data_IF_113763876500
#
_entry.id   IF_113763876500
#
_cell.length_a   1.000
_cell.length_b   1.000
_cell.length_c   1.000
_cell.angle_alpha   90.00
_cell.angle_beta   90.00
_cell.angle_gamma   90.00
#
_symmetry.space_group_name_H-M   'P 1'
#
loop_
_entity.id
_entity.type
_entity.pdbx_description
1 polymer ?
#
# COMPACT_ATOMS: atom_id res chain seq x y z
N UNK A 1 -4.28 -12.71 -23.89
CA UNK A 1 -3.88 -11.75 -22.79
C UNK A 1 -4.49 -10.49 -23.77
N UNK A 2 -5.04 -9.30 -23.29
CA UNK A 2 -5.56 -8.39 -23.84
C UNK A 2 -4.27 -7.03 -24.25
N UNK A 3 -3.21 -7.89 -23.31
CA UNK A 3 -1.73 -6.34 -23.32
C UNK A 3 -1.14 -6.91 -23.97
N UNK A 4 0.20 -6.93 -24.72
CA UNK A 4 1.16 -7.27 -25.36
C UNK A 4 1.92 -7.79 -24.34
N UNK A 5 2.72 -8.62 -23.98
CA UNK A 5 3.76 -9.52 -23.39
C UNK A 5 4.73 -8.54 -23.04
N UNK A 6 4.91 -8.81 -21.56
CA UNK A 6 6.51 -7.82 -21.61
C UNK A 6 7.39 -8.61 -21.36
N UNK A 7 8.52 -8.55 -21.92
CA UNK A 7 10.30 -8.56 -21.63
C UNK A 7 11.11 -8.47 -21.08
N UNK A 8 12.44 -8.74 -21.13
CA UNK A 8 13.55 -8.24 -19.88
C UNK A 8 14.58 -7.34 -20.91
N UNK A 9 14.86 -6.72 -21.13
CA UNK A 9 15.39 -6.45 -22.29
C UNK A 9 16.91 -6.44 -21.30
N UNK A 10 18.10 -6.57 -22.47
CA UNK A 10 19.31 -6.55 -21.72
C UNK A 10 20.15 -6.19 -23.33
N UNK A 11 21.32 -5.77 -23.21
CA UNK A 11 22.24 -5.57 -24.15
C UNK A 11 23.45 -6.85 -24.51
N UNK A 12 23.40 -6.82 -25.76
CA UNK A 12 24.60 -7.64 -26.04
C UNK A 12 26.12 -7.26 -25.87
N UNK A 13 27.46 -7.99 -26.20
CA UNK A 13 28.84 -7.82 -25.95
C UNK A 13 28.76 -6.89 -27.63
N UNK A 14 28.60 -7.16 -28.78
CA UNK A 14 27.96 -6.39 -29.74
C UNK A 14 27.99 -5.29 -30.02
N UNK A 15 26.73 -4.75 -28.72
CA UNK A 15 26.04 -3.59 -28.53
C UNK A 15 24.65 -3.31 -29.44
N UNK A 16 23.89 -4.85 -29.40
CA UNK A 16 22.53 -5.07 -29.66
C UNK A 16 21.79 -5.35 -28.54
N UNK A 17 20.68 -4.91 -29.11
CA UNK A 17 19.80 -5.17 -27.66
C UNK A 17 18.51 -6.18 -28.37
N UNK A 18 18.53 -7.17 -27.49
CA UNK A 18 17.90 -8.47 -27.21
C UNK A 18 16.91 -8.52 -26.20
N UNK A 19 15.75 -9.49 -26.15
CA UNK A 19 15.22 -9.63 -25.19
C UNK A 19 14.71 -10.99 -24.19
N UNK A 20 14.60 -10.78 -23.37
CA UNK A 20 14.30 -12.64 -22.72
C UNK A 20 12.90 -12.26 -22.05
N UNK A 21 11.94 -13.84 -21.89
CA UNK A 21 11.29 -13.85 -20.72
C UNK A 21 10.03 -13.68 -21.48
N UNK A 22 8.40 -13.68 -21.13
CA UNK A 22 7.30 -13.10 -21.53
C UNK A 22 6.32 -13.31 -20.14
N UNK A 23 6.12 -11.86 -19.97
CA UNK A 23 5.31 -11.46 -18.90
C UNK A 23 4.05 -10.68 -18.76
N UNK A 24 3.34 -11.04 -18.21
CA UNK A 24 2.24 -10.08 -18.49
C UNK A 24 1.92 -8.39 -18.12
N UNK A 25 2.77 -8.12 -17.25
CA UNK A 25 3.02 -7.10 -16.80
C UNK A 25 4.80 -6.55 -16.68
N UNK A 26 5.00 -5.08 -16.74
CA UNK A 26 6.67 -5.10 -16.10
C UNK A 26 6.81 -5.34 -14.81
N UNK A 27 5.87 -5.45 -14.00
CA UNK A 27 6.23 -5.52 -12.65
C UNK A 27 6.76 -6.49 -12.32
N UNK A 28 6.10 -8.28 -13.30
CA UNK A 28 6.56 -9.44 -13.06
C UNK A 28 7.82 -9.30 -14.02
N UNK A 29 8.29 -8.72 -14.58
CA UNK A 29 9.35 -9.05 -15.25
C UNK A 29 10.32 -8.22 -14.59
N UNK A 30 10.24 -7.39 -13.61
CA UNK A 30 11.30 -6.84 -12.63
C UNK A 30 11.41 -7.79 -11.31
N UNK A 31 10.36 -8.09 -10.83
CA UNK A 31 10.01 -9.37 -10.05
C UNK A 31 11.09 -10.84 -10.38
N UNK A 32 10.89 -11.10 -11.45
CA UNK A 32 11.58 -12.04 -12.33
C UNK A 32 13.15 -12.11 -12.10
N UNK A 33 13.29 -10.49 -12.78
CA UNK A 33 14.78 -10.89 -12.49
C UNK A 33 15.61 -10.15 -11.40
N UNK A 34 14.76 -9.64 -10.02
CA UNK A 34 15.05 -9.85 -9.03
C UNK A 34 15.36 -11.53 -8.33
N UNK A 35 14.82 -12.43 -8.85
CA UNK A 35 14.95 -13.97 -8.62
C UNK A 35 16.24 -14.00 -9.37
N UNK A 36 16.54 -14.37 -10.49
CA UNK A 36 17.77 -14.22 -10.80
C UNK A 36 18.98 -14.52 -9.87
N UNK A 37 19.81 -15.24 -10.23
CA UNK A 37 20.97 -15.94 -10.02
C UNK A 37 22.12 -14.75 -10.61
N UNK A 38 22.09 -13.38 -11.00
CA UNK A 38 22.77 -12.61 -11.85
C UNK A 38 23.92 -11.90 -10.94
N UNK A 39 24.75 -11.23 -11.54
CA UNK A 39 25.40 -10.44 -10.99
C UNK A 39 25.07 -8.80 -11.08
N UNK A 40 25.34 -7.95 -9.66
CA UNK A 40 24.53 -7.14 -9.64
C UNK A 40 24.04 -5.79 -10.29
N UNK A 41 25.79 -5.71 -10.83
CA UNK A 41 25.83 -5.06 -12.30
C UNK A 41 24.92 -5.56 -13.13
N UNK A 42 24.86 -6.48 -14.01
CA UNK A 42 24.04 -6.84 -14.93
C UNK A 42 22.76 -6.44 -14.26
N UNK A 43 22.05 -6.93 -13.54
CA UNK A 43 20.61 -6.98 -12.45
C UNK A 43 20.52 -5.36 -12.54
N UNK A 44 20.94 -4.65 -12.34
CA UNK A 44 21.41 -3.40 -12.06
C UNK A 44 20.65 -2.46 -13.51
N UNK A 45 21.96 -2.89 -14.53
CA UNK A 45 21.66 -2.29 -16.15
C UNK A 45 20.35 -3.04 -16.23
N UNK A 46 19.85 -3.92 -16.56
CA UNK A 46 18.78 -4.96 -16.53
C UNK A 46 17.61 -3.91 -16.15
N UNK A 47 17.50 -3.74 -15.42
CA UNK A 47 16.12 -3.39 -14.34
C UNK A 47 16.15 -1.82 -14.93
N UNK A 48 17.59 -0.60 -14.68
CA UNK A 48 17.39 0.40 -15.76
C UNK A 48 16.88 0.20 -16.97
N UNK A 49 17.16 -0.63 -17.88
CA UNK A 49 16.59 -0.94 -19.38
C UNK A 49 14.78 -0.86 -19.46
N UNK A 50 14.19 -1.94 -18.40
CA UNK A 50 13.02 -1.93 -17.97
C UNK A 50 12.53 -0.77 -17.87
N UNK A 51 12.74 -0.25 -16.70
CA UNK A 51 12.45 1.12 -15.91
C UNK A 51 12.34 2.22 -17.32
N UNK A 52 13.01 2.56 -18.04
CA UNK A 52 13.85 3.00 -19.15
C UNK A 52 12.34 3.15 -20.49
N UNK A 53 12.35 1.85 -20.91
CA UNK A 53 11.39 1.34 -21.91
C UNK A 53 9.87 1.38 -21.30
N UNK A 54 9.95 0.68 -20.79
CA UNK A 54 8.30 0.33 -20.03
C UNK A 54 7.90 1.74 -19.22
N UNK A 55 8.60 2.30 -18.55
CA UNK A 55 8.44 3.59 -17.60
C UNK A 55 8.02 4.69 -18.61
N UNK A 56 8.65 4.88 -19.85
CA UNK A 56 7.82 5.37 -21.47
C UNK A 56 6.81 4.95 -21.76
N UNK A 57 6.50 4.02 -21.73
CA UNK A 57 5.53 3.23 -22.63
C UNK A 57 4.03 3.31 -21.85
N UNK A 58 4.25 2.68 -20.79
CA UNK A 58 2.99 2.95 -19.95
C UNK A 58 2.87 4.01 -18.70
N UNK A 59 3.32 4.69 -19.03
CA UNK A 59 3.38 6.09 -18.12
C UNK A 59 3.76 5.66 -16.73
N UNK A 60 5.04 4.98 -16.48
CA UNK A 60 5.11 5.05 -14.96
C UNK A 60 5.82 6.46 -14.58
N UNK A 61 5.29 7.02 -13.55
CA UNK A 61 6.15 8.42 -13.10
C UNK A 61 7.28 8.21 -12.02
N UNK A 62 7.29 6.70 -11.70
CA UNK A 62 8.19 6.42 -10.44
C UNK A 62 8.78 4.99 -10.90
N UNK A 63 10.10 4.43 -10.12
CA UNK A 63 10.16 3.07 -10.43
C UNK A 63 9.45 1.92 -10.86
N UNK A 64 9.12 1.19 -11.67
CA UNK A 64 8.46 0.13 -11.56
C UNK A 64 8.68 -0.69 -10.26
N UNK A 65 7.79 -1.30 -9.67
CA UNK A 65 7.74 -1.94 -8.26
C UNK A 65 8.00 -3.60 -8.69
N UNK A 66 8.83 -4.29 -8.05
CA UNK A 66 8.70 -5.93 -8.16
C UNK A 66 6.74 -6.47 -7.69
N UNK A 67 6.51 -7.32 -8.50
CA UNK A 67 5.36 -8.10 -8.49
C UNK A 67 5.94 -8.48 -7.32
N UNK A 68 4.71 -8.79 -6.27
CA UNK A 68 4.92 -10.12 -5.01
C UNK A 68 4.88 -11.48 -5.67
N UNK A 69 5.44 -12.75 -5.00
CA UNK A 69 5.12 -13.76 -5.68
C UNK A 69 4.20 -14.36 -5.78
N UNK A 70 3.36 -14.56 -6.70
CA UNK A 70 1.81 -15.03 -7.20
C UNK A 70 2.14 -16.94 -6.56
N UNK A 71 3.47 -17.03 -6.07
CA UNK A 71 3.01 -19.07 -5.45
C UNK A 71 2.42 -18.73 -4.05
N UNK A 72 2.49 -17.55 -3.56
CA UNK A 72 1.80 -17.51 -2.27
C UNK A 72 0.65 -16.98 -2.19
N UNK A 73 0.19 -16.11 -3.22
CA UNK A 73 -1.13 -15.40 -3.40
C UNK A 73 -1.99 -15.85 -4.61
N UNK A 74 -1.57 -16.70 -5.39
CA UNK A 74 -2.85 -17.05 -6.23
C UNK A 74 -3.46 -18.23 -5.42
N UNK A 75 -4.67 -18.38 -5.93
CA UNK A 75 -5.33 -19.79 -6.01
C UNK A 75 -4.90 -20.81 -6.19
N UNK A 76 -4.46 -20.88 -8.16
CA UNK A 76 -3.35 -21.94 -8.19
C UNK A 76 -2.68 -22.76 -7.31
N UNK A 77 -2.39 -22.06 -6.62
CA UNK A 77 -1.31 -22.64 -5.52
C UNK A 77 -1.57 -22.33 -3.89
N UNK A 78 -3.08 -22.36 -3.88
CA UNK A 78 -3.66 -22.73 -2.70
C UNK A 78 -3.63 -21.10 -1.86
N UNK A 79 -3.23 -20.10 -2.55
CA UNK A 79 -3.51 -18.76 -1.71
C UNK A 79 -4.76 -18.33 -2.06
N UNK A 80 -4.79 -17.05 -1.44
CA UNK A 80 -6.00 -15.71 -1.55
C UNK A 80 -6.79 -15.52 -2.68
N UNK A 81 -5.65 -15.51 -3.38
CA UNK A 81 -6.13 -14.47 -4.65
C UNK A 81 -6.74 -14.75 -6.43
N UNK A 82 -7.86 -14.47 -6.97
CA UNK A 82 -8.19 -14.90 -8.29
C UNK A 82 -6.59 -14.30 -9.28
N UNK A 83 -6.22 -14.64 -10.18
CA UNK A 83 -5.64 -13.88 -11.42
C UNK A 83 -5.61 -12.62 -11.48
N UNK A 84 -7.43 -12.47 -11.33
CA UNK A 84 -7.69 -11.09 -11.62
C UNK A 84 -7.83 -9.91 -10.68
N UNK A 85 -7.65 -10.65 -9.53
CA UNK A 85 -7.60 -9.79 -8.39
C UNK A 85 -6.16 -9.73 -8.05
N UNK A 86 -5.31 -10.60 -8.34
CA UNK A 86 -3.60 -10.48 -8.61
C UNK A 86 -3.01 -9.32 -9.40
N UNK A 87 -3.60 -8.91 -10.83
CA UNK A 87 -3.45 -8.03 -12.02
C UNK A 87 -3.84 -6.56 -11.47
N UNK A 88 -5.05 -6.24 -10.44
CA UNK A 88 -5.62 -5.22 -9.74
C UNK A 88 -4.90 -5.10 -9.04
N UNK A 89 -4.11 -5.80 -8.14
CA UNK A 89 -3.41 -5.22 -7.25
C UNK A 89 -2.32 -4.72 -7.52
N UNK A 90 -1.46 -5.25 -8.92
CA UNK A 90 -0.42 -4.91 -9.54
C UNK A 90 -0.66 -3.09 -10.17
N UNK A 91 -1.94 -2.99 -10.04
CA UNK A 91 -2.11 -1.78 -10.43
C UNK A 91 -2.21 -0.36 -9.88
N UNK A 92 -2.73 -0.94 -8.58
CA UNK A 92 -2.08 -0.29 -7.34
C UNK A 92 -0.78 0.73 -7.46
N UNK A 93 -0.98 1.71 -6.40
CA UNK A 93 0.66 2.65 -6.69
C UNK A 93 1.08 2.04 -4.79
N UNK A 94 0.50 1.28 -4.40
CA UNK A 94 1.23 0.90 -3.10
C UNK A 94 2.59 -0.40 -3.63
N UNK A 95 3.16 -0.12 -2.41
CA UNK A 95 4.39 -1.38 -2.01
C UNK A 95 4.00 -2.19 -1.43
N UNK A 96 3.66 -3.85 -2.01
CA UNK A 96 3.22 -4.64 -1.20
C UNK A 96 4.39 -5.66 -1.00
N UNK A 97 4.27 -6.11 0.06
CA UNK A 97 5.18 -7.08 0.84
C UNK A 97 4.83 -8.38 1.37
N UNK A 98 5.51 -9.13 1.12
CA UNK A 98 4.80 -10.80 1.45
C UNK A 98 5.63 -10.71 2.69
N UNK A 99 4.84 -11.14 4.14
CA UNK A 99 5.75 -11.12 5.43
C UNK A 99 4.91 -12.44 5.78
N UNK A 100 6.42 -12.86 6.16
CA UNK A 100 6.33 -14.39 7.33
C UNK A 100 5.87 -13.82 8.43
N UNK A 101 4.80 -14.52 9.52
CA UNK A 101 4.67 -14.28 10.45
C UNK A 101 5.42 -15.09 11.65
N UNK A 102 6.72 -14.65 12.16
CA UNK A 102 7.24 -15.60 12.84
C UNK A 102 6.43 -16.58 13.91
N UNK A 103 6.79 -17.96 14.06
CA UNK A 103 6.28 -18.87 14.93
C UNK A 103 4.81 -18.80 14.85
N UNK A 104 3.66 -18.63 13.83
CA UNK A 104 2.77 -19.20 13.98
C UNK A 104 2.55 -19.91 13.00
N UNK A 105 2.72 -19.71 11.78
CA UNK A 105 2.23 -19.74 9.92
C UNK A 105 3.75 -20.46 9.28
N UNK A 106 3.60 -21.33 8.24
CA UNK A 106 4.39 -21.58 7.48
C UNK A 106 4.00 -20.67 6.64
N UNK A 107 2.98 -20.15 5.92
CA UNK A 107 2.84 -19.18 4.84
C UNK A 107 2.59 -17.48 5.04
N UNK A 108 3.49 -17.04 4.18
CA UNK A 108 3.64 -15.70 4.42
C UNK A 108 2.49 -15.14 4.23
N UNK A 109 1.94 -13.69 4.87
CA UNK A 109 0.66 -13.04 4.43
C UNK A 109 1.22 -12.04 3.43
N UNK A 110 0.43 -11.16 2.53
CA UNK A 110 0.35 -10.26 2.04
C UNK A 110 -0.16 -8.87 2.91
N UNK A 111 0.88 -7.67 2.86
CA UNK A 111 0.43 -6.77 3.98
C UNK A 111 0.63 -6.00 2.66
N UNK A 112 -0.52 -4.80 2.48
CA UNK A 112 -0.33 -3.22 2.01
C UNK A 112 0.74 -2.32 2.86
N UNK A 113 1.78 -1.75 2.05
CA UNK A 113 2.72 -1.06 3.10
C UNK A 113 2.21 0.01 2.02
N UNK A 114 1.91 1.10 3.18
CA UNK A 114 1.65 2.98 2.24
C UNK A 114 2.82 3.66 3.10
N UNK A 115 3.08 4.29 2.48
CA UNK A 115 4.44 5.64 2.87
C UNK A 115 4.47 6.18 3.98
N UNK A 116 3.14 6.16 4.65
CA UNK A 116 2.80 6.92 5.59
C UNK A 116 3.38 5.62 7.29
N UNK A 117 3.33 4.44 6.73
CA UNK A 117 3.60 3.33 7.98
C UNK A 117 5.11 3.04 7.76
N UNK A 118 5.84 3.07 6.43
CA UNK A 118 7.28 3.55 6.35
C UNK A 118 7.96 4.71 7.11
N UNK A 119 7.75 5.76 6.82
CA UNK A 119 7.54 7.32 8.06
C UNK A 119 7.73 6.72 9.66
N UNK A 120 6.35 5.92 9.89
CA UNK A 120 6.43 5.92 11.23
C UNK A 120 7.38 5.01 11.71
N UNK A 121 7.86 3.82 11.00
CA UNK A 121 8.41 3.08 11.39
C UNK A 121 10.79 3.40 11.20
N UNK A 122 10.41 4.52 10.50
CA UNK A 122 12.01 5.01 10.43
C UNK A 122 11.93 6.27 10.64
N UNK A 123 11.20 6.43 11.44
CA UNK A 123 11.47 8.08 12.49
C UNK A 123 11.60 9.37 11.41
N UNK A 124 10.81 9.80 10.22
CA UNK A 124 10.77 10.82 9.64
C UNK A 124 9.87 11.73 10.20
N UNK A 125 10.64 12.95 10.89
CA UNK A 125 9.31 13.81 11.49
C UNK A 125 8.88 15.09 10.21
N UNK A 126 7.43 14.07 10.10
CA UNK A 126 6.17 14.08 9.55
C UNK A 126 5.03 14.99 10.35
N UNK A 127 5.40 16.39 10.24
CA UNK A 127 4.28 17.28 10.61
C UNK A 127 3.25 17.14 9.60
N UNK A 128 2.49 15.75 9.52
CA UNK A 128 1.73 15.46 8.17
C UNK A 128 0.25 15.30 9.20
N UNK A 129 -0.34 16.35 9.60
CA UNK A 129 -1.65 15.92 10.41
C UNK A 129 -2.77 15.34 9.96
N UNK A 130 -2.34 13.98 9.44
CA UNK A 130 -3.53 12.63 9.55
C UNK A 130 -2.69 11.64 9.53
N UNK A 131 -2.32 11.29 11.17
CA UNK A 131 -1.60 9.94 11.73
C UNK A 131 -3.15 9.30 11.75
N UNK A 132 -3.18 8.05 11.36
CA UNK A 132 -4.31 6.83 12.08
C UNK A 132 -3.61 6.52 13.36
N UNK A 133 -4.27 7.37 14.29
CA UNK A 133 -4.15 7.21 16.03
C UNK A 133 -4.94 5.94 16.14
N UNK A 134 -4.20 4.55 16.52
CA UNK A 134 -4.72 3.33 16.62
C UNK A 134 -5.13 3.56 17.94
N UNK A 135 -6.04 3.77 18.99
CA UNK A 135 -6.43 3.88 19.56
C UNK A 135 -6.72 2.23 20.50
N UNK A 136 -5.79 2.00 21.36
CA UNK A 136 -6.47 0.52 22.40
C UNK A 136 -7.60 0.90 22.67
N UNK A 137 -8.15 -0.46 22.44
CA UNK A 137 -9.71 -0.69 23.45
C UNK A 137 -9.93 0.04 24.44
N UNK A 138 -8.65 0.53 25.22
CA UNK A 138 -9.06 1.16 26.44
C UNK A 138 -8.98 2.51 26.55
N UNK A 139 -8.93 2.82 25.20
CA UNK A 139 -8.97 4.45 25.04
C UNK A 139 -10.22 4.20 23.87
N UNK A 140 -11.24 4.17 23.97
CA UNK A 140 -11.95 4.49 22.82
C UNK A 140 -12.98 5.38 24.48
N UNK A 141 -13.34 6.20 24.10
CA UNK A 141 -14.82 7.09 24.73
C UNK A 141 -15.59 6.67 25.34
N UNK A 142 -15.98 5.68 26.37
CA UNK A 142 -17.22 4.73 26.37
C UNK A 142 -18.14 5.70 26.39
N UNK A 143 -19.47 5.72 25.56
CA UNK A 143 -20.24 7.19 25.49
C UNK A 143 -20.95 7.11 27.28
N UNK A 144 -21.97 7.82 26.93
CA UNK A 144 -22.40 8.69 28.31
C UNK A 144 -22.74 6.71 29.15
N UNK A 145 -22.04 6.99 30.27
CA UNK A 145 -22.77 6.22 31.15
C UNK A 145 -23.83 6.03 31.64
N UNK A 146 -24.39 4.50 31.70
CA UNK A 146 -26.17 4.72 32.32
C UNK A 146 -26.03 5.49 33.11
N UNK A 147 -25.67 6.11 33.91
CA UNK A 147 -25.69 6.97 35.50
C UNK A 147 -26.00 8.31 35.02
N UNK A 148 -25.28 8.63 33.87
CA UNK A 148 -25.12 9.97 32.82
C UNK A 148 -26.40 10.20 32.51
N UNK A 149 -26.86 9.07 31.32
CA UNK A 149 -28.38 9.28 30.93
C UNK A 149 -29.40 9.24 31.48
N UNK A 150 -29.12 8.41 32.55
CA UNK A 150 -30.13 8.82 33.95
C UNK A 150 -30.34 9.81 34.39
N UNK A 151 -29.07 11.04 34.86
CA UNK A 151 -29.34 11.99 35.23
C UNK A 151 -29.89 12.97 34.69
N UNK A 152 -29.24 12.60 33.17
CA UNK A 152 -29.82 13.97 31.91
C UNK A 152 -31.49 13.60 31.81
N UNK A 153 -32.52 12.88 32.09
CA UNK A 153 -33.68 12.05 32.24
C UNK A 153 -34.41 12.56 33.54
N UNK A 154 -33.30 12.99 34.48
CA UNK A 154 -34.33 13.36 35.43
C UNK A 154 -34.11 14.51 36.57
N UNK A 155 -33.05 15.15 35.74
CA UNK A 155 -32.66 16.51 36.30
C UNK A 155 -32.46 17.38 35.05
N UNK A 156 -33.91 18.29 35.56
CA UNK A 156 -33.67 19.17 33.73
C UNK A 156 -32.88 19.93 33.87
N UNK A 157 -32.16 20.62 33.01
CA UNK A 157 -31.35 21.52 33.16
C UNK A 157 -31.57 22.80 32.94
N UNK A 158 -31.58 23.72 34.02
CA UNK A 158 -31.66 24.95 33.89
C UNK A 158 -31.45 25.70 32.32
N UNK A 159 -31.88 25.86 32.06
CA UNK A 159 -31.71 27.07 30.99
C UNK A 159 -31.56 28.53 31.73
N UNK A 160 -30.41 28.72 31.04
CA UNK A 160 -30.30 30.46 31.45
C UNK A 160 -31.43 31.32 30.82
N UNK A 161 -31.88 32.13 31.28
CA UNK A 161 -33.06 32.75 31.26
C UNK A 161 -32.46 34.24 30.35
N UNK A 162 -32.63 34.21 29.40
CA UNK A 162 -31.78 35.62 28.65
C UNK A 162 -32.94 36.57 28.59
N UNK A 163 -31.98 37.82 29.64
CA UNK A 163 -33.05 38.63 30.15
C UNK A 163 -32.83 39.32 29.09
N UNK A 164 -33.90 40.54 27.80
CA UNK A 164 -33.81 40.69 27.23
C UNK A 164 -33.44 42.34 28.02
N UNK A 165 -32.72 42.67 27.46
CA UNK A 165 -31.88 44.50 27.37
C UNK A 165 -32.99 45.45 27.30
N UNK A 166 -33.79 45.94 27.83
CA UNK A 166 -34.30 47.08 27.71
C UNK A 166 -34.02 48.24 27.21
N UNK A 167 -33.88 48.29 25.91
CA UNK A 167 -33.28 49.89 25.28
C UNK A 167 -34.61 50.90 25.77
N UNK A 168 -33.43 52.20 26.56
CA UNK A 168 -34.13 53.48 26.98
C UNK A 168 -33.15 54.33 26.06
N UNK A 169 -33.92 54.70 24.94
CA UNK A 169 -33.83 56.36 24.74
C UNK A 169 -34.31 57.29 25.19
N UNK A 170 -33.04 58.02 25.18
CA UNK A 170 -32.99 59.53 25.80
C UNK A 170 -32.07 60.42 25.72
#
# INVERSE_FOLDING_TARGET
YDTPACAIPFYNVDGSMDSYGSFCRPECAVAYLYSEKLDDSVRADRDHLINFYYGKTYGYEKRIKPAPDPHYLLDKFYGNLTIQEYRKLLKSEHLLATLDKPMTRIFPELHEITDDFLIQIYGGDITLNRGYRVKRASEQVKGPSKMEILRDQFIPSKKPHHIRGVEIQG
#
